data_IF_086551946510
#
_entry.id   IF_086551946510
#
_cell.length_a   1.000
_cell.length_b   1.000
_cell.length_c   1.000
_cell.angle_alpha   90.00
_cell.angle_beta   90.00
_cell.angle_gamma   90.00
#
_symmetry.space_group_name_H-M   'P 1'
#
loop_
_entity.id
_entity.type
_entity.pdbx_description
1 polymer ?
#
# COMPACT_ATOMS: atom_id res chain seq x y z
N UNK A 1 16.67 -2.02 -13.16
CA UNK A 1 16.44 -2.80 -14.54
C UNK A 1 16.60 -1.59 -15.43
N UNK A 2 16.52 -1.22 -16.72
CA UNK A 2 16.01 -0.06 -17.13
C UNK A 2 14.89 0.12 -18.10
N UNK A 3 14.48 1.22 -18.17
CA UNK A 3 12.88 1.66 -18.41
C UNK A 3 13.33 1.13 -19.82
N UNK A 4 11.96 0.28 -20.42
CA UNK A 4 11.81 -0.02 -21.86
C UNK A 4 10.86 0.63 -22.88
N UNK A 5 11.37 1.11 -23.80
CA UNK A 5 9.61 1.00 -24.18
C UNK A 5 8.73 0.10 -24.92
N UNK A 6 7.91 -0.14 -24.86
CA UNK A 6 7.32 -1.61 -25.66
C UNK A 6 6.28 -0.72 -26.47
N UNK A 7 5.87 -1.07 -27.30
CA UNK A 7 4.77 -0.95 -28.76
C UNK A 7 4.38 -2.24 -28.84
N UNK A 8 2.97 -1.84 -28.75
CA UNK A 8 1.92 -2.45 -29.32
C UNK A 8 1.25 -2.62 -30.42
N UNK A 9 1.41 -3.61 -31.20
CA UNK A 9 0.89 -3.38 -32.82
C UNK A 9 -0.70 -4.24 -32.49
N UNK A 10 -1.63 -3.15 -31.83
CA UNK A 10 -2.95 -2.94 -31.64
C UNK A 10 -3.34 -2.04 -30.57
N UNK A 11 -4.49 -2.84 -29.61
CA UNK A 11 -4.39 -2.07 -28.41
C UNK A 11 -3.75 -2.56 -26.77
N UNK A 12 -4.17 -1.38 -25.74
CA UNK A 12 -3.57 -1.98 -24.66
C UNK A 12 -5.56 -1.56 -23.83
N UNK A 13 -5.54 -2.77 -23.44
CA UNK A 13 -6.87 -2.67 -22.43
C UNK A 13 -5.93 -3.16 -21.22
N UNK A 14 -6.65 -1.63 -19.72
CA UNK A 14 -6.37 -2.58 -18.28
C UNK A 14 -7.29 -2.78 -17.51
N UNK A 15 -7.48 -4.11 -16.76
CA UNK A 15 -8.83 -4.82 -16.33
C UNK A 15 -7.80 -4.94 -14.51
N UNK A 16 -7.32 -4.08 -14.52
CA UNK A 16 -6.22 -4.11 -12.75
C UNK A 16 -6.17 -2.65 -12.41
N UNK A 17 -6.65 -2.60 -11.23
CA UNK A 17 -6.47 -1.03 -10.42
C UNK A 17 -4.87 -0.87 -9.90
N UNK A 18 -3.92 -1.91 -10.62
CA UNK A 18 -2.67 -2.31 -9.83
C UNK A 18 -1.24 -1.78 -10.56
N UNK A 19 -2.18 -1.31 -11.98
CA UNK A 19 -0.84 -1.38 -12.94
C UNK A 19 -0.77 0.20 -13.13
N UNK A 20 0.75 0.22 -13.22
CA UNK A 20 1.24 1.91 -13.60
C UNK A 20 2.43 2.18 -14.89
N UNK A 21 2.03 2.89 -15.49
CA UNK A 21 3.62 2.76 -16.43
C UNK A 21 4.21 4.64 -16.25
N UNK A 22 5.25 4.23 -16.62
CA UNK A 22 6.18 5.93 -17.00
C UNK A 22 5.59 7.02 -18.02
N UNK A 23 5.20 5.68 -19.01
CA UNK A 23 4.68 7.05 -19.96
C UNK A 23 3.68 5.79 -20.87
N UNK A 24 2.49 6.58 -21.26
CA UNK A 24 1.79 5.95 -22.52
C UNK A 24 1.20 6.60 -24.06
N UNK A 25 0.72 6.37 -24.90
CA UNK A 25 -0.02 6.83 -25.55
C UNK A 25 -0.56 5.73 -26.37
N UNK A 26 -1.28 6.46 -27.43
CA UNK A 26 -1.97 5.24 -28.36
C UNK A 26 -2.08 5.80 -29.63
N UNK A 27 -2.81 5.28 -30.82
CA UNK A 27 -2.38 5.72 -32.35
C UNK A 27 -1.48 6.11 -32.96
N UNK A 28 -0.33 5.18 -32.35
CA UNK A 28 0.93 4.91 -32.75
C UNK A 28 1.06 4.35 -34.68
N UNK A 29 1.09 4.77 -35.81
CA UNK A 29 1.34 4.25 -36.79
C UNK A 29 2.60 3.25 -36.82
N UNK A 30 3.49 3.88 -35.82
CA UNK A 30 4.93 2.68 -36.05
C UNK A 30 5.38 3.13 -34.96
N UNK A 31 6.57 2.07 -34.35
CA UNK A 31 6.84 1.83 -33.29
C UNK A 31 8.12 2.79 -32.99
N UNK A 32 8.02 3.60 -31.57
CA UNK A 32 8.99 4.10 -31.34
C UNK A 32 10.05 3.78 -31.52
N UNK A 33 10.88 4.67 -31.77
CA UNK A 33 12.75 3.95 -32.02
C UNK A 33 13.01 3.85 -30.78
N UNK A 34 13.72 2.61 -30.88
CA UNK A 34 14.20 1.17 -29.83
C UNK A 34 12.92 0.70 -29.04
N UNK A 35 12.27 0.71 -29.65
CA UNK A 35 10.82 -0.07 -28.95
C UNK A 35 10.81 -1.69 -28.95
N UNK A 36 10.15 -2.47 -28.18
CA UNK A 36 10.20 -3.54 -28.30
C UNK A 36 8.68 -3.72 -28.59
N UNK A 37 8.18 -5.18 -29.91
CA UNK A 37 7.53 -4.97 -29.98
C UNK A 37 6.81 -5.90 -29.40
N UNK A 38 5.53 -5.88 -29.27
CA UNK A 38 4.82 -7.14 -28.61
C UNK A 38 2.95 -7.56 -29.71
N UNK A 39 3.53 -8.09 -29.83
CA UNK A 39 1.85 -8.65 -30.89
C UNK A 39 0.69 -9.17 -29.68
N UNK A 40 -0.26 -8.52 -30.06
CA UNK A 40 -1.28 -8.96 -29.39
C UNK A 40 -1.76 -10.43 -29.68
N UNK A 41 -2.44 -11.16 -28.09
CA UNK A 41 -2.77 -12.28 -28.25
C UNK A 41 -4.00 -12.86 -27.73
N UNK A 42 -5.36 -11.25 -27.57
CA UNK A 42 -6.02 -11.12 -27.15
C UNK A 42 -6.93 -10.20 -28.08
N UNK A 43 -8.33 -10.32 -28.27
CA UNK A 43 -9.49 -9.36 -28.76
C UNK A 43 -10.44 -8.96 -27.51
N UNK A 44 -10.33 -7.18 -27.94
CA UNK A 44 -11.68 -6.80 -26.63
C UNK A 44 -12.87 -5.87 -28.09
N UNK A 45 -13.90 -6.36 -28.08
CA UNK A 45 -14.56 -5.80 -28.80
C UNK A 45 -14.25 -5.86 -30.34
N UNK A 46 -13.62 -7.07 -30.90
CA UNK A 46 -13.27 -7.23 -32.17
C UNK A 46 -11.94 -6.39 -32.46
N UNK A 47 -10.91 -5.75 -31.59
CA UNK A 47 -9.86 -4.94 -31.60
C UNK A 47 -8.98 -5.85 -31.08
N UNK A 48 -7.53 -5.96 -31.85
CA UNK A 48 -6.81 -7.06 -30.94
C UNK A 48 -5.59 -5.96 -30.23
N UNK A 49 -5.97 -6.59 -29.24
CA UNK A 49 -5.24 -6.05 -27.93
C UNK A 49 -4.34 -6.84 -27.48
N UNK A 50 -3.67 -5.95 -26.26
CA UNK A 50 -3.13 -7.11 -24.89
C UNK A 50 -3.90 -6.54 -23.80
N UNK A 51 -4.06 -7.62 -23.42
CA UNK A 51 -5.06 -7.79 -21.86
C UNK A 51 -4.10 -7.52 -20.62
N UNK A 52 -3.61 -6.27 -20.04
CA UNK A 52 -3.53 -6.11 -18.63
C UNK A 52 -4.09 -6.53 -17.25
N UNK A 53 -4.05 -7.55 -16.53
CA UNK A 53 -4.73 -8.07 -15.53
C UNK A 53 -3.75 -8.10 -14.34
N UNK A 54 -3.72 -8.74 -13.29
CA UNK A 54 -3.25 -8.96 -12.18
C UNK A 54 -2.38 -10.21 -12.17
N UNK A 55 -2.79 -11.04 -13.44
CA UNK A 55 -2.29 -12.19 -12.98
C UNK A 55 -1.22 -12.38 -14.94
N UNK A 56 -1.49 -11.44 -15.83
CA UNK A 56 -0.65 -11.15 -16.58
C UNK A 56 -0.35 -9.55 -16.64
N UNK A 57 0.30 -8.98 -15.90
CA UNK A 57 0.97 -7.68 -16.54
C UNK A 57 2.49 -7.65 -17.02
N UNK A 58 2.73 -6.75 -18.04
CA UNK A 58 4.16 -5.82 -18.17
C UNK A 58 4.53 -5.41 -17.41
N UNK A 59 5.62 -5.18 -16.97
CA UNK A 59 6.62 -4.30 -16.20
C UNK A 59 5.96 -3.04 -15.85
N UNK A 60 5.52 -2.27 -15.02
CA UNK A 60 5.14 -0.92 -14.35
C UNK A 60 6.42 0.17 -14.55
N UNK A 61 7.21 -0.06 -14.82
CA UNK A 61 8.74 0.50 -15.10
C UNK A 61 8.89 1.10 -16.34
N UNK A 62 8.06 0.75 -17.27
CA UNK A 62 8.37 0.60 -18.50
C UNK A 62 7.12 1.80 -19.05
N UNK A 63 7.99 2.04 -20.44
CA UNK A 63 6.55 2.98 -21.08
C UNK A 63 5.93 2.04 -22.39
N UNK A 64 4.76 2.59 -22.88
CA UNK A 64 3.35 1.93 -23.30
C UNK A 64 3.03 2.42 -24.32
N UNK A 65 3.35 1.84 -25.54
CA UNK A 65 2.83 2.82 -26.78
C UNK A 65 1.97 1.52 -27.70
N UNK A 66 0.33 1.73 -27.75
CA UNK A 66 -0.39 1.52 -28.50
C UNK A 66 -0.61 1.81 -30.12
N UNK A 67 -0.72 1.17 -31.19
CA UNK A 67 -1.05 0.88 -32.24
C UNK A 67 -2.44 1.95 -32.56
N UNK A 68 -3.23 1.26 -31.90
CA UNK A 68 -4.73 1.39 -31.88
C UNK A 68 -5.56 2.27 -30.42
N UNK A 69 -5.43 1.50 -29.57
CA UNK A 69 -6.22 2.04 -28.12
C UNK A 69 -5.29 1.67 -26.84
N UNK A 70 -5.78 2.90 -26.19
CA UNK A 70 -5.02 2.61 -24.58
C UNK A 70 -6.53 3.22 -23.67
N UNK A 71 -6.99 1.94 -22.75
CA UNK A 71 -7.99 1.85 -22.25
C UNK A 71 -7.85 1.41 -21.21
N UNK A 72 -8.49 1.70 -19.98
CA UNK A 72 -8.79 1.22 -18.61
C UNK A 72 -10.19 1.09 -18.30
N UNK A 73 -10.46 -0.32 -17.79
CA UNK A 73 -12.09 -0.42 -17.28
C UNK A 73 -12.49 -0.10 -15.59
N UNK A 74 -10.74 -0.11 -15.17
CA UNK A 74 -11.20 0.35 -13.54
C UNK A 74 -10.38 1.62 -13.05
N UNK A 75 -10.79 1.87 -12.43
CA UNK A 75 -10.14 3.07 -11.77
C UNK A 75 -8.81 2.37 -10.86
N UNK A 76 -7.72 3.30 -11.49
CA UNK A 76 -6.68 2.74 -10.15
C UNK A 76 -6.55 3.01 -9.19
N UNK A 77 -5.92 2.26 -8.77
CA UNK A 77 -5.56 2.38 -6.85
C UNK A 77 -5.02 3.94 -7.01
N UNK A 78 -5.05 4.27 -5.84
CA UNK A 78 -4.71 5.62 -5.39
C UNK A 78 -3.54 6.12 -5.18
N UNK A 79 -2.56 4.80 -4.32
CA UNK A 79 -1.56 5.56 -4.13
C UNK A 79 0.07 5.19 -5.78
N UNK A 80 -1.37 5.16 -6.79
CA UNK A 80 -0.45 5.08 -7.63
C UNK A 80 -0.32 6.81 -8.29
N UNK A 81 -1.13 7.38 -8.13
CA UNK A 81 -1.35 8.62 -8.77
C UNK A 81 -1.05 10.09 -7.11
N UNK A 82 -1.02 9.21 -6.46
CA UNK A 82 -1.03 9.94 -4.47
C UNK A 82 0.41 10.20 -3.99
N UNK A 83 0.89 11.71 -4.11
CA UNK A 83 2.03 12.37 -3.57
C UNK A 83 1.91 11.62 -1.99
N UNK A 84 2.85 11.80 -1.41
CA UNK A 84 2.99 11.93 0.25
C UNK A 84 1.94 12.70 1.32
N UNK A 85 1.86 13.81 0.46
CA UNK A 85 1.02 14.89 1.17
C UNK A 85 -0.78 14.13 0.87
N UNK A 86 -1.01 13.77 -0.33
CA UNK A 86 -2.24 13.32 -0.10
C UNK A 86 -2.73 11.98 0.46
N UNK A 87 -1.59 11.17 0.89
CA UNK A 87 -2.05 10.37 2.06
C UNK A 87 -1.46 10.35 3.57
N UNK A 88 -1.35 11.66 3.22
CA UNK A 88 -1.11 12.74 4.76
C UNK A 88 -2.49 12.89 5.20
N UNK A 89 -3.29 13.74 3.98
CA UNK A 89 -4.30 14.65 4.22
C UNK A 89 -5.40 13.53 4.49
N UNK A 90 -5.40 12.13 3.59
CA UNK A 90 -6.47 11.22 3.60
C UNK A 90 -6.52 10.46 5.23
N UNK A 91 -5.45 10.63 5.97
CA UNK A 91 -4.70 10.34 7.58
C UNK A 91 -5.46 10.90 8.22
N UNK A 92 -5.30 12.33 7.98
CA UNK A 92 -6.09 13.82 8.96
C UNK A 92 -7.43 13.99 8.42
N UNK A 93 -8.15 13.40 7.71
CA UNK A 93 -9.94 13.23 7.48
C UNK A 93 -10.59 12.15 8.20
N UNK A 94 -9.42 11.01 8.18
CA UNK A 94 -9.86 9.95 8.70
C UNK A 94 -9.38 10.04 10.48
N UNK A 95 -8.81 10.83 11.01
CA UNK A 95 -9.03 10.75 12.23
C UNK A 95 -9.82 12.18 12.63
N UNK A 96 -10.08 13.14 12.05
CA UNK A 96 -11.18 14.01 11.88
C UNK A 96 -12.39 12.98 12.27
N UNK A 97 -12.61 11.98 11.58
CA UNK A 97 -14.11 11.36 11.75
C UNK A 97 -13.78 10.84 12.85
N UNK A 98 -12.68 9.72 12.92
CA UNK A 98 -12.85 9.50 14.83
C UNK A 98 -12.65 10.74 15.40
N UNK A 99 -12.68 11.69 15.83
CA UNK A 99 -12.57 12.82 16.67
C UNK A 99 -14.08 13.13 16.61
N UNK A 100 -15.03 12.91 15.34
CA UNK A 100 -16.28 13.35 15.17
C UNK A 100 -17.31 12.05 16.50
N UNK A 101 -16.65 10.82 16.46
CA UNK A 101 -17.03 9.73 16.88
C UNK A 101 -17.04 10.24 18.02
N UNK A 102 -15.69 10.33 19.24
CA UNK A 102 -15.82 10.61 20.20
C UNK A 102 -16.63 11.45 20.63
N UNK A 103 -16.63 12.75 19.79
CA UNK A 103 -17.31 14.41 20.30
C UNK A 103 -18.96 13.35 20.43
N UNK A 104 -19.59 12.55 20.02
CA UNK A 104 -20.81 11.86 20.34
C UNK A 104 -20.92 11.20 21.71
N UNK A 105 -19.46 10.37 22.06
CA UNK A 105 -19.53 9.74 23.37
C UNK A 105 -19.77 10.45 24.68
N UNK A 106 -19.99 11.81 24.52
CA UNK A 106 -20.63 12.80 25.73
C UNK A 106 -21.98 12.37 25.85
N UNK A 107 -22.92 12.20 24.95
CA UNK A 107 -24.26 11.68 25.43
C UNK A 107 -24.37 10.31 25.26
N UNK A 108 -23.70 9.53 24.98
CA UNK A 108 -23.86 7.66 25.02
C UNK A 108 -23.46 7.22 26.11
N UNK A 109 -24.26 6.21 27.22
CA UNK A 109 -23.94 5.46 28.09
C UNK A 109 -24.33 4.05 27.51
N UNK A 110 -23.84 3.56 28.72
CA UNK A 110 -23.74 2.03 29.01
C UNK A 110 -23.07 0.90 27.66
N UNK A 111 -23.23 0.11 27.16
CA UNK A 111 -22.40 -0.89 26.16
C UNK A 111 -22.19 -0.40 24.91
N UNK A 112 -23.44 0.68 24.11
CA UNK A 112 -22.83 1.32 23.40
C UNK A 112 -21.93 2.43 23.53
N UNK A 113 -21.42 2.71 24.51
CA UNK A 113 -20.03 4.00 24.63
C UNK A 113 -19.12 3.14 24.70
N UNK A 114 -18.67 1.82 24.90
CA UNK A 114 -17.78 0.93 24.70
C UNK A 114 -17.85 0.53 23.50
N UNK A 115 -18.40 0.36 22.80
CA UNK A 115 -18.45 -0.37 21.64
C UNK A 115 -17.91 0.97 20.24
N UNK A 116 -18.56 2.04 20.54
CA UNK A 116 -17.76 3.26 20.22
C UNK A 116 -16.55 3.39 20.33
N UNK A 117 -16.00 3.68 21.26
CA UNK A 117 -14.74 3.68 21.73
C UNK A 117 -13.79 2.69 21.38
N UNK A 118 -14.28 1.43 21.05
CA UNK A 118 -13.53 0.51 20.64
C UNK A 118 -13.07 0.49 18.90
N UNK A 119 -14.38 0.91 17.93
CA UNK A 119 -14.46 1.74 16.88
C UNK A 119 -13.44 2.40 16.80
N UNK A 120 -13.77 3.67 17.53
CA UNK A 120 -12.67 4.78 17.31
C UNK A 120 -11.37 4.48 17.60
N UNK A 121 -11.12 3.69 18.64
CA UNK A 121 -9.61 3.28 18.88
C UNK A 121 -9.11 2.34 17.28
N UNK A 122 -10.11 1.74 16.63
CA UNK A 122 -9.52 0.42 15.89
C UNK A 122 -9.67 1.28 14.24
N UNK A 123 -10.24 2.96 14.33
CA UNK A 123 -10.14 4.03 13.04
C UNK A 123 -9.34 4.42 13.36
N UNK A 124 -8.05 4.61 14.08
CA UNK A 124 -7.00 5.36 14.71
C UNK A 124 -6.16 4.42 13.52
N UNK A 125 -6.47 3.12 14.00
CA UNK A 125 -5.10 2.11 13.63
C UNK A 125 -5.62 1.61 12.16
N UNK A 126 -6.75 1.48 11.94
CA UNK A 126 -7.03 2.12 10.13
C UNK A 126 -6.36 3.13 9.45
N UNK A 127 -6.65 4.58 10.33
CA UNK A 127 -5.62 5.67 9.62
C UNK A 127 -4.42 5.26 9.04
N UNK A 128 -3.66 5.06 9.85
CA UNK A 128 -2.60 4.53 10.37
C UNK A 128 -1.67 3.39 8.85
N UNK A 129 -2.52 1.95 9.17
CA UNK A 129 -2.37 1.04 8.42
C UNK A 129 -2.57 1.08 7.09
N UNK A 130 -3.27 2.31 6.65
CA UNK A 130 -3.64 2.61 5.46
C UNK A 130 -2.15 3.66 4.91
N UNK A 131 -1.98 4.82 5.66
CA UNK A 131 -1.26 6.00 5.31
C UNK A 131 0.23 4.90 5.10
N UNK A 132 0.64 4.17 6.06
CA UNK A 132 2.12 3.07 6.22
C UNK A 132 2.17 2.56 4.82
N UNK A 133 0.59 1.50 4.78
CA UNK A 133 1.09 0.80 2.83
C UNK A 133 0.95 1.76 2.03
N UNK A 134 0.08 2.95 2.10
CA UNK A 134 0.04 3.64 0.82
C UNK A 134 1.58 4.75 0.61
N UNK A 135 2.06 4.84 1.53
CA UNK A 135 3.57 5.64 1.38
C UNK A 135 4.36 4.87 0.70
N UNK A 136 4.80 3.51 1.34
CA UNK A 136 5.02 2.25 0.81
C UNK A 136 4.74 1.93 -0.67
N UNK A 137 3.79 1.68 -1.00
CA UNK A 137 3.01 1.38 -2.30
C UNK A 137 3.69 2.61 -3.14
N UNK A 138 3.13 3.95 -2.68
CA UNK A 138 3.52 5.05 -3.78
C UNK A 138 5.06 4.78 -3.89
N UNK A 139 6.08 4.82 -3.02
CA UNK A 139 7.56 4.96 -3.32
C UNK A 139 7.83 3.84 -4.30
N UNK A 140 7.43 2.27 -4.02
CA UNK A 140 7.70 1.34 -4.77
C UNK A 140 7.49 1.10 -5.85
N UNK A 141 6.39 1.89 -6.61
CA UNK A 141 5.42 1.72 -8.13
C UNK A 141 6.14 3.19 -8.43
N UNK A 142 6.97 3.94 -8.27
CA UNK A 142 7.39 5.42 -8.71
C UNK A 142 9.06 5.08 -8.82
N UNK A 143 9.53 4.69 -8.19
CA UNK A 143 10.87 4.26 -7.74
C UNK A 143 11.73 2.40 -8.09
N UNK A 144 12.09 2.53 -9.31
CA UNK A 144 12.98 1.17 -9.33
C UNK A 144 13.56 0.64 -8.30
N UNK A 145 14.02 1.11 -7.82
CA UNK A 145 15.48 0.75 -6.73
C UNK A 145 14.67 0.72 -5.31
N UNK A 146 14.01 1.31 -5.03
CA UNK A 146 13.12 1.57 -3.97
C UNK A 146 12.47 -0.09 -4.18
N UNK A 147 11.83 -0.22 -4.99
CA UNK A 147 11.13 -1.66 -5.38
C UNK A 147 11.75 -2.62 -5.13
N UNK A 148 13.15 -2.57 -5.50
CA UNK A 148 14.23 -4.09 -5.38
C UNK A 148 14.51 -4.10 -3.87
N UNK A 149 14.77 -2.86 -3.08
CA UNK A 149 15.11 -2.49 -1.71
C UNK A 149 13.42 -3.79 -1.18
N UNK A 150 12.66 -3.18 -1.79
CA UNK A 150 11.05 -3.73 -1.41
C UNK A 150 11.38 -5.88 -1.13
N UNK A 151 11.28 -5.49 -2.54
CA UNK A 151 11.32 -7.52 -2.81
C UNK A 151 12.48 -7.71 -1.71
N UNK A 152 13.35 -6.94 -1.83
CA UNK A 152 14.42 -8.05 -0.46
C UNK A 152 14.26 -8.00 0.75
N UNK A 153 13.31 -6.97 1.24
CA UNK A 153 13.22 -6.35 2.75
C UNK A 153 12.30 -7.62 2.88
N UNK A 154 11.05 -7.92 1.83
CA UNK A 154 9.84 -9.15 1.99
C UNK A 154 10.66 -10.47 2.30
N UNK A 155 11.26 -10.56 1.16
CA UNK A 155 12.44 -12.19 0.84
C UNK A 155 13.00 -12.11 2.62
N UNK A 156 13.59 -11.57 2.80
CA UNK A 156 13.97 -11.52 4.16
C UNK A 156 12.64 -11.32 5.78
N UNK A 157 12.21 -10.94 5.60
CA UNK A 157 10.63 -11.49 6.43
C UNK A 157 10.08 -12.28 7.01
N UNK A 158 10.02 -12.97 5.40
CA UNK A 158 9.39 -14.05 5.02
C UNK A 158 9.62 -15.61 5.52
N UNK A 159 10.89 -15.70 6.52
CA UNK A 159 11.41 -16.81 7.09
C UNK A 159 10.27 -17.63 7.34
N UNK A 160 8.91 -17.28 7.58
CA UNK A 160 8.08 -18.38 7.76
C UNK A 160 7.04 -18.74 6.39
N UNK A 161 7.11 -17.75 5.37
CA UNK A 161 6.97 -18.04 3.79
C UNK A 161 8.36 -18.34 3.08
N UNK A 162 8.45 -19.56 2.76
CA UNK A 162 9.83 -19.90 2.32
C UNK A 162 9.61 -20.12 0.73
N UNK A 163 8.24 -20.05 0.43
CA UNK A 163 7.00 -20.66 -0.79
C UNK A 163 7.18 -18.91 -1.80
N UNK A 164 7.20 -17.76 -0.57
CA UNK A 164 6.96 -16.11 -1.56
C UNK A 164 8.73 -16.01 -2.10
N UNK A 165 9.62 -16.06 -0.61
CA UNK A 165 10.81 -15.81 -1.50
C UNK A 165 11.31 -17.03 -2.61
N UNK A 166 10.66 -18.06 -2.65
CA UNK A 166 11.26 -19.06 -4.05
C UNK A 166 10.31 -18.65 -5.17
N UNK A 167 9.42 -18.14 -4.79
CA UNK A 167 8.80 -17.69 -6.33
C UNK A 167 9.07 -16.52 -6.37
N UNK A 168 9.18 -15.29 -5.76
CA UNK A 168 10.14 -14.02 -6.36
C UNK A 168 11.17 -14.27 -6.78
N UNK A 169 12.21 -15.68 -6.43
CA UNK A 169 12.95 -15.65 -6.93
C UNK A 169 12.79 -16.35 -8.63
N UNK A 170 12.48 -17.41 -8.85
CA UNK A 170 11.68 -18.45 -10.03
C UNK A 170 10.91 -17.11 -11.19
N UNK A 171 10.54 -16.54 -10.59
CA UNK A 171 9.63 -15.62 -11.57
C UNK A 171 10.99 -14.30 -12.08
N UNK A 172 11.92 -13.84 -10.97
CA UNK A 172 12.72 -13.20 -11.61
C UNK A 172 13.91 -13.94 -12.14
N UNK A 173 14.34 -14.99 -12.04
CA UNK A 173 15.30 -15.76 -13.21
C UNK A 173 14.79 -16.21 -14.59
N UNK A 174 13.67 -16.39 -14.41
CA UNK A 174 12.36 -16.74 -15.56
C UNK A 174 12.25 -14.91 -16.78
N UNK A 175 12.58 -13.74 -15.90
CA UNK A 175 13.10 -12.58 -15.99
C UNK A 175 10.99 -12.13 -16.44
N UNK A 176 9.77 -12.54 -15.49
CA UNK A 176 8.54 -12.41 -15.06
C UNK A 176 8.08 -11.13 -14.61
N UNK A 177 9.06 -9.68 -15.13
CA UNK A 177 9.05 -8.57 -14.26
C UNK A 177 7.95 -7.96 -13.38
N UNK A 178 7.27 -7.85 -14.41
CA UNK A 178 5.61 -7.49 -14.46
C UNK A 178 5.09 -8.92 -12.67
N UNK A 179 5.09 -9.53 -13.09
CA UNK A 179 4.11 -10.87 -12.41
C UNK A 179 5.20 -10.67 -10.74
N UNK A 180 6.68 -10.21 -10.51
CA UNK A 180 7.32 -10.22 -9.40
C UNK A 180 6.52 -8.53 -8.94
N UNK A 181 6.55 -7.72 -10.09
CA UNK A 181 5.30 -6.44 -9.31
C UNK A 181 4.03 -6.46 -9.03
N UNK A 182 3.41 -7.18 -9.54
CA UNK A 182 1.93 -7.49 -8.83
C UNK A 182 2.25 -8.15 -7.13
N UNK A 183 2.88 -9.00 -7.64
CA UNK A 183 3.46 -9.76 -6.48
C UNK A 183 3.41 -9.43 -5.15
N UNK A 184 4.61 -8.09 -5.18
CA UNK A 184 4.81 -7.40 -4.20
C UNK A 184 3.75 -6.36 -3.87
N UNK A 185 3.24 -5.72 -4.79
CA UNK A 185 1.95 -5.20 -4.48
C UNK A 185 1.07 -5.79 -4.03
N UNK A 186 0.59 -6.62 -4.20
CA UNK A 186 -0.29 -7.71 -3.50
C UNK A 186 0.54 -7.97 -1.96
N UNK A 187 1.56 -8.43 -1.99
CA UNK A 187 2.14 -8.75 -0.81
C UNK A 187 2.15 -7.67 0.36
N UNK A 188 2.26 -6.31 -0.03
CA UNK A 188 2.12 -5.01 0.66
C UNK A 188 0.31 -4.78 0.89
N UNK A 189 0.01 -4.79 0.17
CA UNK A 189 -1.55 -4.32 0.71
C UNK A 189 -2.05 -5.49 1.48
N UNK A 190 -1.51 -6.96 1.15
CA UNK A 190 -1.86 -7.70 2.70
C UNK A 190 -1.35 -7.70 3.77
N UNK A 191 -0.31 -6.99 3.86
CA UNK A 191 0.72 -7.14 5.05
C UNK A 191 -0.05 -5.98 5.54
N UNK A 192 -0.71 -6.28 6.86
CA UNK A 192 -1.32 -6.00 8.32
C UNK A 192 0.02 -4.67 8.68
N UNK A 193 -0.17 -3.79 8.89
CA UNK A 193 1.44 -2.74 9.66
C UNK A 193 0.54 -2.84 10.97
N UNK A 194 0.43 -3.43 12.10
CA UNK A 194 -0.14 -3.65 13.27
C UNK A 194 1.04 -4.10 13.88
N UNK A 195 2.18 -3.99 13.47
CA UNK A 195 3.30 -4.27 14.35
C UNK A 195 4.28 -2.90 13.82
N UNK A 196 4.78 -2.14 15.05
CA UNK A 196 5.96 -1.05 14.72
C UNK A 196 7.39 -1.63 14.52
N UNK A 197 7.73 -2.76 14.36
CA UNK A 197 8.88 -3.21 13.82
C UNK A 197 8.96 -3.72 12.29
N UNK A 198 7.74 -4.56 11.95
CA UNK A 198 6.99 -4.53 10.49
C UNK A 198 7.67 -3.07 9.85
N UNK A 199 6.39 -1.95 10.49
CA UNK A 199 6.94 -0.84 9.99
C UNK A 199 8.31 0.15 9.88
N UNK A 200 9.00 -0.28 11.02
CA UNK A 200 10.39 0.24 11.25
C UNK A 200 10.91 -0.39 9.94
N UNK A 201 11.30 -1.27 9.39
CA UNK A 201 12.12 -2.48 8.65
C UNK A 201 11.75 -1.83 7.13
N UNK A 202 10.51 -2.10 6.74
CA UNK A 202 10.17 -1.16 5.33
C UNK A 202 10.91 0.00 5.16
N UNK A 203 10.17 0.93 6.48
CA UNK A 203 11.25 2.33 6.36
C UNK A 203 12.26 2.41 6.15
N UNK A 204 13.11 1.63 6.95
CA UNK A 204 14.65 1.69 6.52
C UNK A 204 14.78 0.71 5.17
N UNK A 205 14.48 -0.27 4.68
CA UNK A 205 14.39 -0.67 3.65
C UNK A 205 14.15 0.41 2.51
N UNK A 206 13.00 1.07 2.01
CA UNK A 206 12.38 1.23 1.00
C UNK A 206 12.98 2.71 0.55
N UNK A 207 12.75 3.01 2.02
CA UNK A 207 13.02 4.68 2.15
C UNK A 207 14.40 5.16 2.83
N UNK A 208 15.19 3.91 3.45
CA UNK A 208 16.34 3.89 3.93
C UNK A 208 16.50 5.38 4.81
N UNK A 209 14.83 5.20 5.87
CA UNK A 209 15.31 6.26 7.06
C UNK A 209 14.86 5.32 8.35
N UNK A 210 15.40 5.86 9.33
CA UNK A 210 15.29 5.08 10.98
C UNK A 210 14.22 5.84 11.17
N UNK A 211 12.90 5.25 11.87
CA UNK A 211 11.91 5.65 12.51
C UNK A 211 12.08 5.21 13.92
N UNK A 212 11.67 6.04 14.89
CA UNK A 212 11.36 5.67 16.14
C UNK A 212 10.52 5.99 17.18
N UNK A 213 10.17 5.12 18.21
CA UNK A 213 9.27 4.55 18.82
C UNK A 213 9.70 5.04 20.52
N UNK A 214 9.07 6.56 20.56
CA UNK A 214 9.84 6.89 21.69
C UNK A 214 9.19 6.89 23.07
N UNK A 215 9.88 6.13 23.80
CA UNK A 215 9.35 5.36 25.26
C UNK A 215 8.44 3.87 24.84
N UNK A 216 8.43 3.21 23.51
CA UNK A 216 7.63 2.23 23.07
C UNK A 216 5.75 2.57 22.82
N UNK A 217 5.75 3.64 22.98
CA UNK A 217 4.42 4.05 23.34
C UNK A 217 3.48 3.76 21.87
N UNK A 218 3.69 3.60 20.73
CA UNK A 218 3.26 2.72 19.54
C UNK A 218 3.13 1.36 19.70
N UNK A 219 4.44 1.07 20.14
CA UNK A 219 3.89 -0.82 20.22
C UNK A 219 3.41 -0.98 21.40
N UNK A 220 3.15 -0.58 22.24
CA UNK A 220 2.14 -0.34 23.62
C UNK A 220 0.76 -0.36 23.15
N UNK A 221 0.55 0.24 21.97
CA UNK A 221 -1.15 0.46 21.10
C UNK A 221 -1.31 0.00 20.41
N UNK A 222 -0.22 -1.02 19.07
CA UNK A 222 -0.48 -1.85 18.41
C UNK A 222 -0.74 -3.27 19.17
N UNK A 223 -0.02 -3.26 20.73
CA UNK A 223 -0.59 -4.68 21.61
C UNK A 223 -1.72 -4.24 22.26
N UNK A 224 -2.12 -3.74 22.73
CA UNK A 224 -4.06 -3.31 22.47
C UNK A 224 -4.91 -3.18 21.22
N UNK A 225 -4.57 -3.06 20.33
CA UNK A 225 -5.23 -3.34 19.46
C UNK A 225 -5.41 -4.95 18.89
N UNK A 226 -4.70 -5.57 19.18
CA UNK A 226 -4.51 -6.81 19.04
C UNK A 226 -5.44 -7.82 20.40
N UNK A 227 -5.37 -6.80 21.40
CA UNK A 227 -6.50 -7.22 22.52
C UNK A 227 -8.01 -6.78 22.12
N UNK A 228 -8.04 -5.44 21.65
CA UNK A 228 -9.11 -4.93 21.21
C UNK A 228 -9.65 -5.98 20.34
N UNK A 229 -9.26 -6.61 19.60
CA UNK A 229 -10.21 -7.85 18.12
C UNK A 229 -10.00 -8.70 18.55
N UNK A 230 -8.71 -9.41 19.42
CA UNK A 230 -9.05 -11.10 19.50
C UNK A 230 -9.76 -11.08 21.08
N UNK A 231 -10.09 -10.45 21.96
CA UNK A 231 -10.74 -10.53 22.72
C UNK A 231 -11.42 -9.43 23.17
N UNK A 232 -12.35 -8.45 22.22
CA UNK A 232 -13.05 -7.79 22.58
C UNK A 232 -12.44 -6.75 24.04
N UNK A 233 -11.27 -6.05 24.19
CA UNK A 233 -10.56 -5.42 24.52
C UNK A 233 -10.36 -5.85 25.85
N UNK A 234 -10.34 -7.03 26.72
CA UNK A 234 -10.48 -7.39 27.97
C UNK A 234 -9.20 -8.04 28.01
N UNK A 235 -8.41 -7.57 28.81
CA UNK A 235 -7.29 -7.72 30.05
C UNK A 235 -7.40 -8.93 30.79
N UNK A 236 -6.51 -9.49 30.72
CA UNK A 236 -6.09 -10.90 31.99
C UNK A 236 -6.84 -11.04 32.98
N UNK A 237 -7.02 -9.87 33.93
CA UNK A 237 -7.47 -9.44 35.24
C UNK A 237 -8.57 -9.14 34.86
N UNK A 238 -9.28 -9.35 33.78
CA UNK A 238 -10.99 -8.73 33.11
C UNK A 238 -11.01 -7.64 32.90
N UNK A 239 -9.87 -6.67 33.33
CA UNK A 239 -10.25 -4.83 32.85
C UNK A 239 -10.31 -4.76 31.67
N UNK A 240 -10.71 -3.63 31.04
CA UNK A 240 -10.62 -3.45 29.89
C UNK A 240 -9.52 -2.51 29.50
N UNK A 241 -9.27 -2.51 28.27
CA UNK A 241 -7.80 -2.25 27.26
C UNK A 241 -8.12 -0.43 26.99
N UNK A 242 -9.73 -0.26 26.92
CA UNK A 242 -9.94 1.44 26.70
C UNK A 242 -10.91 1.61 28.21
N UNK A 243 -10.59 2.60 28.82
CA UNK A 243 -11.06 2.92 29.96
C UNK A 243 -12.03 4.56 29.70
N UNK A 244 -11.64 5.31 28.72
CA UNK A 244 -11.76 6.70 29.25
C UNK A 244 -11.65 6.81 27.34
N UNK A 245 -12.11 7.73 27.20
CA UNK A 245 -12.00 8.42 25.81
C UNK A 245 -10.76 9.08 25.90
N UNK A 246 -10.74 9.59 27.06
CA UNK A 246 -9.13 10.11 27.34
C UNK A 246 -7.95 9.20 26.39
N UNK A 247 -8.01 8.48 26.92
CA UNK A 247 -7.27 6.99 25.81
C UNK A 247 -6.93 6.92 24.54
N UNK A 248 -8.24 7.38 23.61
CA UNK A 248 -8.09 7.64 22.63
C UNK A 248 -7.59 9.14 22.55
N UNK A 249 -7.87 9.95 22.59
CA UNK A 249 -7.14 11.52 22.64
C UNK A 249 -5.72 11.22 22.75
N UNK A 250 -5.27 10.58 23.90
CA UNK A 250 -3.87 10.62 23.99
C UNK A 250 -3.40 9.38 22.69
N UNK A 251 -3.53 8.51 22.46
CA UNK A 251 -3.27 7.40 20.97
C UNK A 251 -3.25 8.42 19.62
N UNK A 252 -4.33 9.06 19.35
CA UNK A 252 -4.37 10.26 18.40
C UNK A 252 -3.65 11.41 18.46
N UNK A 253 -2.92 11.87 19.51
CA UNK A 253 -2.10 12.54 19.48
C UNK A 253 -0.42 11.99 19.37
N UNK A 254 -0.38 10.59 19.99
CA UNK A 254 0.96 9.68 19.66
C UNK A 254 0.78 9.12 18.15
N UNK A 255 -0.18 9.29 17.78
CA UNK A 255 -0.02 9.00 16.57
C UNK A 255 0.22 10.11 15.31
N UNK A 256 -0.55 11.03 15.61
CA UNK A 256 -0.40 12.19 15.12
C UNK A 256 1.21 12.59 14.42
N UNK A 257 1.92 12.41 16.16
CA UNK A 257 3.38 12.92 16.33
C UNK A 257 4.26 11.54 15.26
N UNK A 258 3.60 10.13 16.04
CA UNK A 258 4.55 9.78 14.94
C UNK A 258 4.38 9.94 13.35
N UNK A 259 3.50 9.69 12.74
CA UNK A 259 2.95 10.21 11.24
C UNK A 259 3.78 11.27 10.75
N UNK A 260 3.75 12.41 11.63
CA UNK A 260 4.50 13.38 11.26
C UNK A 260 6.18 13.11 11.18
N UNK A 261 6.24 12.62 12.17
CA UNK A 261 7.87 11.86 12.00
C UNK A 261 7.93 11.35 10.82
N UNK A 262 7.29 10.69 10.46
CA UNK A 262 7.35 9.66 9.00
C UNK A 262 7.66 10.39 7.77
N UNK A 263 6.76 11.68 8.04
CA UNK A 263 6.49 12.54 6.86
C UNK A 263 7.85 13.62 6.50
N UNK A 264 7.88 14.14 7.75
CA UNK A 264 9.50 14.92 7.36
C UNK A 264 10.69 13.93 7.25
N UNK A 265 10.85 12.99 7.37
CA UNK A 265 11.79 12.06 6.89
C UNK A 265 11.83 11.47 5.61
N UNK A 266 10.30 11.33 5.08
CA UNK A 266 10.31 10.55 3.58
C UNK A 266 9.87 11.59 2.64
N UNK A 267 10.33 13.26 3.13
CA UNK A 267 9.77 14.01 1.91
C UNK A 267 11.58 15.27 2.24
N UNK A 268 12.23 14.64 2.88
CA UNK A 268 13.66 15.38 2.45
C UNK A 268 14.21 14.62 1.82
#
# INVERSE_FOLDING_TARGET
>A
MSTKKIYVNGGIAIHTPYFCYRNAGAHYNEPPAGAEILECDEEVDGCPCINITEEKAPSIFNEYYAKTFFSTICQFSDFIYKSYQDGYDQYQDTISGVKEVLGLLNSTTGNLKHELMIMAYGGVFTALDTFVADTILTRITHDQDSFSKCVSCLRLKCEKKKELKEQLQKMWDENLLGDVEQKVIDSVLRTSFCNIETIKDFYKSVFSVSIVDEGGKMRNYFHNRNLIIHRNGKRKNGTFVIDSTKTIFTLIQDADAFVKQIMTKITQ
#
